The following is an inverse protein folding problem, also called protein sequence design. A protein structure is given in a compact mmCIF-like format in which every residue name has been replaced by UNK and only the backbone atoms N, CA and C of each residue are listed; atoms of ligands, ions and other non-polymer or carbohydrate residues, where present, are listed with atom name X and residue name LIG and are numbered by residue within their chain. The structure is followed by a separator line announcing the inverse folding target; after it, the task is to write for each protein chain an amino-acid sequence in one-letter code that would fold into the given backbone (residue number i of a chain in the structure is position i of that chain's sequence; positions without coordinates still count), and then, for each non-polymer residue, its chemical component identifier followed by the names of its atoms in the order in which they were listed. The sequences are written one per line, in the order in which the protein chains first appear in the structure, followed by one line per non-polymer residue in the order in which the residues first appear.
data_IF_273247909046
#
_entry.id   IF_273247909046
#
_cell.length_a   1.000
_cell.length_b   1.000
_cell.length_c   1.000
_cell.angle_alpha   90.00
_cell.angle_beta   90.00
_cell.angle_gamma   90.00
#
_symmetry.space_group_name_H-M   'P 1'
#
loop_
_entity.id
_entity.type
_entity.pdbx_description
1 polymer ?
#
# COMPACT_ATOMS: atom_id res chain seq x y z
N UNK A 1 23.35 8.78 -3.83
CA UNK A 1 23.22 7.81 -3.36
C UNK A 1 22.49 6.93 -2.70
N UNK A 2 21.56 7.97 -1.53
CA UNK A 2 20.23 7.43 -1.05
C UNK A 2 19.16 6.61 -1.88
N UNK A 3 18.61 6.45 -2.58
CA UNK A 3 17.73 5.92 -3.54
C UNK A 3 18.44 4.65 -3.67
N UNK A 4 19.69 4.05 -4.11
CA UNK A 4 19.76 3.14 -4.32
C UNK A 4 20.01 2.47 -2.90
N UNK A 5 20.89 3.14 -2.45
CA UNK A 5 20.91 1.87 -0.76
C UNK A 5 19.27 1.73 -0.33
N UNK A 6 18.27 2.30 -0.63
CA UNK A 6 16.95 1.69 0.14
C UNK A 6 16.10 0.96 -0.93
N UNK A 7 16.48 1.06 -1.97
CA UNK A 7 16.35 -0.37 -3.19
C UNK A 7 17.02 -1.51 -2.64
N UNK A 8 18.63 -1.53 -2.36
CA UNK A 8 19.28 -2.45 -2.06
C UNK A 8 18.82 -3.11 -0.38
N UNK A 9 17.98 -2.31 0.45
CA UNK A 9 17.48 -2.25 1.65
C UNK A 9 16.73 -3.47 1.50
N UNK A 10 15.73 -3.63 0.46
CA UNK A 10 14.78 -4.80 0.05
C UNK A 10 15.27 -6.15 -0.25
N UNK A 11 16.38 -6.02 -0.63
CA UNK A 11 17.20 -6.87 -1.11
C UNK A 11 17.78 -7.54 0.22
N UNK A 12 18.40 -6.89 0.95
CA UNK A 12 18.36 -7.21 2.47
C UNK A 12 17.79 -8.01 2.92
N UNK A 13 16.19 -7.39 3.02
CA UNK A 13 15.02 -8.08 3.74
C UNK A 13 14.76 -9.20 3.26
N UNK A 14 14.52 -9.41 2.54
CA UNK A 14 14.20 -10.57 1.38
C UNK A 14 15.70 -12.09 1.70
N UNK A 15 16.61 -11.15 2.15
CA UNK A 15 17.58 -12.67 2.07
C UNK A 15 17.51 -12.44 3.45
N UNK A 16 17.76 -11.51 4.61
CA UNK A 16 17.08 -11.83 5.82
C UNK A 16 15.55 -12.96 6.21
N UNK A 17 14.67 -12.75 5.61
CA UNK A 17 13.33 -13.58 5.50
C UNK A 17 14.09 -14.98 5.18
N UNK A 18 14.68 -15.21 3.78
CA UNK A 18 15.18 -16.28 3.15
C UNK A 18 16.14 -17.17 4.90
N UNK A 19 17.18 -16.44 5.16
CA UNK A 19 17.86 -17.27 5.90
C UNK A 19 16.96 -17.38 7.56
N UNK A 20 15.87 -16.63 7.22
CA UNK A 20 15.37 -16.78 8.81
C UNK A 20 14.05 -18.47 8.96
N UNK A 21 13.63 -18.42 7.46
CA UNK A 21 13.12 -19.13 7.04
C UNK A 21 13.33 -20.79 7.08
N UNK A 22 14.72 -20.94 6.90
CA UNK A 22 16.13 -21.63 6.60
C UNK A 22 16.99 -21.86 7.77
N UNK A 23 16.57 -21.43 8.94
CA UNK A 23 17.53 -21.32 9.88
C UNK A 23 16.37 -21.40 11.27
N UNK A 24 16.75 -20.29 12.05
CA UNK A 24 15.47 -20.58 13.39
C UNK A 24 13.99 -20.67 13.22
N UNK A 25 13.56 -20.48 12.22
CA UNK A 25 12.26 -20.41 12.28
C UNK A 25 11.75 -21.44 11.07
N UNK A 26 12.60 -22.62 10.24
CA UNK A 26 12.31 -23.77 9.84
C UNK A 26 11.17 -24.61 10.25
N UNK A 27 10.37 -24.62 10.01
CA UNK A 27 9.62 -26.19 10.26
C UNK A 27 10.41 -27.15 10.14
N UNK A 28 10.46 -28.23 11.56
CA UNK A 28 10.73 -29.36 11.36
C UNK A 28 10.43 -30.36 10.28
N UNK A 29 11.29 -30.95 9.58
CA UNK A 29 10.74 -31.93 8.69
C UNK A 29 10.25 -31.43 7.47
N UNK A 30 10.18 -29.84 7.14
CA UNK A 30 9.51 -29.63 5.50
C UNK A 30 10.96 -29.82 4.57
N UNK A 31 10.60 -30.07 3.78
CA UNK A 31 11.63 -29.76 2.58
C UNK A 31 11.44 -28.56 1.65
N UNK A 32 10.91 -27.31 2.52
CA UNK A 32 10.64 -26.02 1.78
C UNK A 32 10.71 -25.22 2.85
N UNK A 33 11.30 -24.35 2.50
CA UNK A 33 11.77 -22.81 3.95
C UNK A 33 10.21 -21.93 4.26
N UNK A 34 10.01 -22.67 4.90
CA UNK A 34 8.10 -22.30 5.82
C UNK A 34 8.57 -22.40 7.16
N UNK A 35 7.69 -21.40 7.73
CA UNK A 35 7.41 -21.30 8.86
C UNK A 35 6.71 -22.81 9.59
N UNK A 36 6.81 -23.28 10.91
CA UNK A 36 5.84 -23.52 11.55
C UNK A 36 4.87 -22.82 11.86
N UNK A 37 3.53 -23.90 11.66
CA UNK A 37 1.75 -23.03 12.01
C UNK A 37 2.03 -22.28 12.93
N UNK A 38 1.33 -20.94 12.54
CA UNK A 38 0.90 -20.34 13.84
C UNK A 38 -0.03 -21.19 14.87
N UNK A 39 -0.13 -20.87 15.93
CA UNK A 39 -1.01 -21.25 16.77
C UNK A 39 -2.20 -20.67 16.60
N UNK A 40 -3.18 -21.79 16.96
CA UNK A 40 -4.55 -21.41 16.21
C UNK A 40 -5.31 -20.54 17.00
N UNK A 41 -4.56 -19.64 18.48
CA UNK A 41 -5.37 -18.83 19.58
C UNK A 41 -4.69 -17.83 18.73
N UNK A 42 -3.89 -17.44 17.59
CA UNK A 42 -3.71 -16.59 17.03
C UNK A 42 -4.17 -16.58 15.52
N UNK A 43 -4.84 -17.23 15.07
CA UNK A 43 -5.68 -17.35 13.86
C UNK A 43 -6.66 -16.07 13.74
N UNK A 44 -6.80 -15.05 12.89
CA UNK A 44 -8.19 -14.34 12.86
C UNK A 44 -9.08 -14.77 12.26
N UNK A 45 -10.12 -14.81 13.42
CA UNK A 45 -11.67 -15.16 13.08
C UNK A 45 -12.18 -15.01 11.74
N UNK A 46 -12.80 -16.15 11.08
CA UNK A 46 -13.12 -15.88 9.56
C UNK A 46 -15.02 -15.83 10.17
N UNK A 47 -15.53 -15.18 9.32
CA UNK A 47 -16.50 -15.19 9.53
C UNK A 47 -18.15 -15.62 8.77
N UNK A 48 -17.49 -16.54 8.04
CA UNK A 48 -18.39 -16.50 6.73
C UNK A 48 -18.11 -18.27 5.87
N UNK A 49 -16.90 -18.76 7.22
CA UNK A 49 -17.13 -20.13 6.26
C UNK A 49 -16.59 -20.36 4.47
N UNK A 50 -16.06 -21.52 4.26
CA UNK A 50 -15.98 -21.75 2.46
C UNK A 50 -16.86 -21.66 1.89
N UNK A 51 -17.13 -21.31 0.72
CA UNK A 51 -15.67 -20.61 0.06
C UNK A 51 -15.26 -19.20 -0.01
N UNK A 52 -16.36 -18.45 1.07
CA UNK A 52 -15.70 -16.95 1.09
C UNK A 52 -14.79 -16.98 2.81
N UNK A 53 -13.82 -16.83 1.97
CA UNK A 53 -12.29 -16.44 2.59
C UNK A 53 -12.05 -15.14 3.45
N UNK A 54 -13.48 -14.87 4.08
CA UNK A 54 -13.39 -13.48 5.09
C UNK A 54 -12.72 -13.99 6.15
N UNK A 55 -11.94 -13.40 6.74
CA UNK A 55 -11.25 -12.97 8.30
C UNK A 55 -11.59 -11.73 8.44
N UNK A 56 -11.08 -11.27 10.11
CA UNK A 56 -10.89 -10.71 11.13
C UNK A 56 -9.94 -9.35 10.93
N UNK A 57 -8.81 -9.33 9.72
CA UNK A 57 -8.19 -9.21 8.33
C UNK A 57 -9.07 -7.89 8.23
N UNK A 58 -10.49 -8.03 7.34
CA UNK A 58 -10.72 -6.84 6.97
C UNK A 58 -10.95 -6.19 7.67
N UNK A 59 -11.39 -5.90 9.07
CA UNK A 59 -11.61 -5.27 10.43
C UNK A 59 -10.22 -4.28 10.56
N UNK A 60 -9.34 -5.27 10.59
CA UNK A 60 -7.77 -4.19 11.12
C UNK A 60 -7.64 -3.70 9.94
N UNK A 61 -7.41 -4.08 8.62
CA UNK A 61 -7.83 -2.93 7.66
C UNK A 61 -8.49 -1.64 7.25
N UNK A 62 -9.98 -1.52 7.83
CA UNK A 62 -10.64 -0.73 7.86
C UNK A 62 -10.05 -0.08 9.00
N UNK A 63 -10.00 -0.49 10.31
CA UNK A 63 -9.40 0.45 11.34
C UNK A 63 -7.91 0.88 11.02
N UNK A 64 -6.80 0.47 10.56
CA UNK A 64 -5.55 0.90 9.60
C UNK A 64 -5.92 2.32 8.97
N UNK A 65 -7.27 2.29 7.99
CA UNK A 65 -7.04 3.18 7.34
C UNK A 65 -7.94 4.40 7.71
N UNK A 66 -9.02 4.28 8.80
CA UNK A 66 -9.16 5.18 9.81
C UNK A 66 -8.37 6.07 10.35
N UNK A 67 -7.30 4.80 10.84
CA UNK A 67 -6.67 5.68 11.47
C UNK A 67 -5.61 6.64 10.67
N UNK A 68 -5.02 6.10 9.97
CA UNK A 68 -4.24 7.29 8.79
C UNK A 68 -5.07 8.34 8.22
N UNK A 69 -6.61 8.12 8.11
CA UNK A 69 -6.78 8.83 7.71
C UNK A 69 -7.14 10.36 9.02
N UNK A 70 -7.58 9.99 10.16
CA UNK A 70 -7.62 10.31 11.25
C UNK A 70 -5.94 11.31 11.43
N UNK A 71 -5.06 10.39 11.53
CA UNK A 71 -3.52 11.07 11.41
C UNK A 71 -3.49 11.91 10.39
N UNK A 72 -3.42 11.85 9.43
CA UNK A 72 -3.01 12.79 7.78
C UNK A 72 -4.45 14.47 7.98
N UNK A 73 -5.23 13.99 8.95
CA UNK A 73 -6.19 15.11 8.70
C UNK A 73 -7.05 15.58 10.23
N UNK A 74 -6.41 15.27 11.39
CA UNK A 74 -6.86 15.54 12.36
C UNK A 74 -6.14 15.64 13.15
N UNK A 75 -4.69 15.16 12.94
CA UNK A 75 -3.76 15.35 14.34
C UNK A 75 -2.60 16.89 13.46
N UNK A 76 -1.94 17.27 13.62
CA UNK A 76 -0.79 18.33 13.99
C UNK A 76 0.58 17.52 12.67
N UNK A 77 0.97 16.18 13.38
CA UNK A 77 1.67 15.46 12.78
C UNK A 77 0.96 15.26 11.64
N UNK A 78 0.15 14.92 11.05
CA UNK A 78 -0.57 14.60 9.55
C UNK A 78 -0.44 16.15 8.79
N UNK A 79 -1.02 17.14 9.72
CA UNK A 79 -0.59 18.39 9.00
C UNK A 79 1.04 18.75 8.12
N UNK A 80 2.03 18.28 9.51
CA UNK A 80 3.35 18.56 8.73
C UNK A 80 4.07 17.94 7.72
N UNK A 81 3.11 15.82 8.09
CA UNK A 81 3.97 15.06 6.94
C UNK A 81 3.08 15.46 5.57
N UNK A 82 1.96 16.36 5.32
CA UNK A 82 1.30 16.65 3.96
C UNK A 82 2.03 17.97 3.62
N UNK A 83 2.68 18.74 4.28
CA UNK A 83 3.66 20.47 3.99
C UNK A 83 5.10 19.92 3.47
N UNK A 84 5.73 18.89 4.61
CA UNK A 84 6.49 18.45 4.28
C UNK A 84 6.47 17.73 2.55
N UNK A 85 5.79 17.09 2.55
CA UNK A 85 5.28 16.03 1.41
C UNK A 85 5.06 16.91 -0.37
N UNK A 86 4.68 17.97 0.34
CA UNK A 86 4.43 18.97 -0.83
C UNK A 86 5.33 20.15 -1.20
N UNK A 87 5.85 20.47 -0.21
CA UNK A 87 7.52 21.22 -0.31
C UNK A 87 7.82 21.23 0.80
N UNK A 88 9.27 20.77 1.18
CA UNK A 88 9.90 20.38 1.88
C UNK A 88 10.60 22.29 2.53
N UNK A 89 11.10 23.03 1.48
CA UNK A 89 11.57 24.23 1.94
C UNK A 89 10.79 24.82 2.23
N UNK A 90 9.24 24.78 1.69
CA UNK A 90 8.33 25.54 2.71
C UNK A 90 8.31 25.56 3.93
N UNK A 91 8.17 24.09 3.97
CA UNK A 91 7.94 23.63 5.34
C UNK A 91 8.94 24.14 6.28
N UNK A 92 10.15 24.06 5.90
CA UNK A 92 11.40 24.34 6.52
C UNK A 92 11.40 25.74 7.06
N UNK A 93 10.79 26.78 5.99
CA UNK A 93 10.38 27.90 6.10
C UNK A 93 9.66 28.18 7.31
N UNK A 94 8.36 27.39 7.39
CA UNK A 94 7.58 27.08 8.42
C UNK A 94 7.90 26.62 10.32
N UNK A 95 9.12 26.37 9.91
CA UNK A 95 10.15 26.12 10.82
C UNK A 95 9.59 24.36 11.52
N UNK A 96 9.02 23.56 10.67
CA UNK A 96 8.70 21.98 10.36
C UNK A 96 10.09 21.45 10.28
N UNK A 97 10.70 20.25 11.02
CA UNK A 97 11.46 19.75 11.03
C UNK A 97 11.39 18.50 9.86
N UNK A 98 11.91 18.38 8.65
CA UNK A 98 12.03 17.99 7.63
C UNK A 98 12.27 16.09 8.00
N UNK A 99 13.57 16.24 8.27
CA UNK A 99 14.43 14.89 8.74
C UNK A 99 13.10 14.41 9.90
N UNK A 100 12.54 14.81 10.56
CA UNK A 100 11.82 14.28 11.71
C UNK A 100 10.96 13.69 11.27
N UNK A 101 10.09 14.27 10.05
CA UNK A 101 8.60 13.72 9.69
C UNK A 101 9.25 12.72 8.29
N UNK A 102 10.53 12.85 8.46
CA UNK A 102 10.52 11.70 6.96
C UNK A 102 10.51 10.30 7.67
N UNK A 103 11.62 10.35 9.36
CA UNK A 103 11.77 9.23 10.22
C UNK A 103 10.26 8.74 10.81
N UNK A 104 9.23 10.05 10.82
CA UNK A 104 8.07 9.32 11.18
C UNK A 104 7.48 8.87 10.27
N UNK A 105 7.22 9.01 9.04
CA UNK A 105 6.78 8.55 7.66
C UNK A 105 7.27 7.40 7.65
N UNK A 106 8.35 6.74 7.94
CA UNK A 106 9.24 6.31 7.42
C UNK A 106 8.76 4.80 8.36
N UNK A 107 9.07 5.16 9.65
CA UNK A 107 8.31 4.06 10.61
C UNK A 107 6.88 3.77 10.86
N UNK A 108 6.05 4.72 10.38
CA UNK A 108 4.61 4.24 10.08
C UNK A 108 4.49 3.89 9.13
N UNK A 109 4.85 4.05 7.83
CA UNK A 109 4.41 3.24 6.92
C UNK A 109 5.26 1.65 6.86
N UNK A 110 6.06 1.55 7.61
CA UNK A 110 7.03 0.40 8.38
C UNK A 110 6.05 -0.35 9.12
N UNK A 111 5.72 0.28 9.73
CA UNK A 111 4.33 -0.12 10.89
C UNK A 111 3.18 -0.78 9.98
N UNK A 112 2.53 -0.60 9.01
CA UNK A 112 1.46 -0.61 8.38
C UNK A 112 1.41 -1.57 7.52
N UNK A 113 2.56 -1.72 7.05
CA UNK A 113 3.27 -2.48 6.04
C UNK A 113 3.42 -4.10 6.52
N UNK A 114 4.18 -4.08 7.73
CA UNK A 114 4.37 -5.33 9.10
C UNK A 114 2.88 -5.89 9.04
N UNK A 115 1.37 -4.75 9.39
CA UNK A 115 0.70 -5.24 9.89
C UNK A 115 -0.56 -5.68 8.67
N UNK A 116 0.64 -5.41 7.53
CA UNK A 116 -0.41 -6.01 6.30
C UNK A 116 0.13 -7.81 6.25
N UNK A 117 1.74 -7.59 6.09
CA UNK A 117 1.89 -8.71 6.23
C UNK A 117 1.47 -10.01 7.08
N UNK A 118 1.57 -9.10 8.67
CA UNK A 118 1.02 -10.02 9.31
C UNK A 118 -0.58 -10.45 9.28
N UNK A 119 -1.36 -9.69 9.17
CA UNK A 119 -2.71 -9.94 8.26
C UNK A 119 -2.54 -11.32 7.26
N UNK A 120 -1.87 -11.27 6.32
CA UNK A 120 -1.96 -12.17 5.45
C UNK A 120 -1.31 -13.49 6.08
N UNK A 121 -0.22 -13.37 6.85
CA UNK A 121 0.21 -14.44 7.38
C UNK A 121 -0.68 -15.02 8.43
N UNK A 122 -1.11 -14.42 9.45
CA UNK A 122 -2.35 -14.47 10.35
C UNK A 122 -3.66 -15.24 9.98
N UNK A 123 -4.03 -14.95 8.95
CA UNK A 123 -5.82 -14.68 8.23
C UNK A 123 -6.14 -15.66 7.02
N UNK A 124 -4.94 -15.89 6.28
CA UNK A 124 -5.20 -16.59 5.31
C UNK A 124 -4.00 -18.00 5.07
N UNK A 125 -2.56 -17.72 4.92
CA UNK A 125 -1.64 -18.82 5.09
C UNK A 125 -1.46 -19.62 6.19
N UNK A 126 -1.75 -18.93 7.55
CA UNK A 126 -1.38 -19.64 8.65
C UNK A 126 0.15 -20.07 9.05
N UNK A 127 0.70 -20.36 7.78
CA UNK A 127 2.28 -19.93 8.06
C UNK A 127 2.70 -19.06 7.28
N UNK A 128 4.47 -18.46 7.11
CA UNK A 128 5.21 -17.65 6.50
C UNK A 128 5.75 -18.98 5.69
N UNK A 129 5.88 -18.47 4.20
CA UNK A 129 6.49 -19.06 3.37
C UNK A 129 7.40 -18.07 2.16
N UNK A 130 8.51 -18.24 1.56
CA UNK A 130 9.36 -17.88 1.08
C UNK A 130 8.48 -16.59 -0.04
N UNK A 131 8.69 -15.96 -0.31
CA UNK A 131 8.31 -15.14 -1.24
C UNK A 131 6.76 -14.87 -1.27
N UNK A 132 6.08 -14.82 0.15
CA UNK A 132 4.38 -14.74 0.51
C UNK A 132 4.31 -13.46 -0.02
N UNK A 133 4.89 -12.45 -0.68
CA UNK A 133 4.08 -11.17 -1.09
C UNK A 133 5.17 -10.98 -2.43
N UNK A 134 4.52 -11.15 -3.67
CA UNK A 134 5.08 -11.20 -4.66
C UNK A 134 4.38 -10.19 -5.18
N UNK A 135 5.07 -8.66 -5.00
CA UNK A 135 4.65 -7.40 -5.92
C UNK A 135 3.55 -6.39 -5.23
N UNK A 136 3.22 -7.21 -4.14
CA UNK A 136 2.27 -6.39 -3.44
C UNK A 136 2.13 -4.96 -3.02
N UNK A 137 3.66 -4.98 -2.46
CA UNK A 137 4.24 -3.86 -1.61
C UNK A 137 4.40 -2.51 -3.22
N UNK A 138 4.72 -2.95 -4.08
CA UNK A 138 5.01 -2.08 -5.57
C UNK A 138 3.87 -2.22 -6.29
N UNK A 139 2.79 -3.07 -6.29
CA UNK A 139 1.40 -2.71 -6.79
C UNK A 139 0.53 -1.72 -6.44
N UNK A 140 0.89 -1.26 -4.70
CA UNK A 140 0.21 -0.78 -4.01
C UNK A 140 1.05 0.88 -4.35
N UNK A 141 2.06 0.87 -4.95
CA UNK A 141 2.72 2.63 -5.30
C UNK A 141 1.64 2.50 -5.97
N UNK A 142 1.36 2.09 -6.95
CA UNK A 142 0.46 2.44 -8.41
C UNK A 142 -1.32 3.03 -7.64
N UNK A 143 -1.45 2.18 -6.86
CA UNK A 143 -2.65 2.07 -6.02
C UNK A 143 -2.81 3.30 -4.81
N UNK A 144 -1.64 3.45 -5.05
CA UNK A 144 -1.79 5.04 -3.95
C UNK A 144 -1.79 6.41 -4.72
N UNK A 145 -1.18 6.39 -6.18
CA UNK A 145 -1.39 7.42 -6.98
C UNK A 145 -2.86 7.39 -7.50
N UNK A 146 -3.39 6.18 -7.89
CA UNK A 146 -4.58 6.00 -8.22
C UNK A 146 -5.65 7.05 -7.69
N UNK A 147 -4.88 6.23 -6.40
CA UNK A 147 -5.74 6.77 -5.32
C UNK A 147 -5.89 8.61 -4.87
N UNK A 148 -4.88 9.22 -5.46
CA UNK A 148 -4.01 10.31 -5.50
C UNK A 148 -3.59 10.51 -3.90
N UNK A 149 -3.43 9.58 -3.33
CA UNK A 149 -2.97 9.71 -1.84
C UNK A 149 -3.87 10.19 -0.73
N UNK A 150 -5.09 10.02 -1.38
CA UNK A 150 -6.62 10.53 -0.06
C UNK A 150 -6.81 8.63 0.50
N UNK A 151 -6.92 8.78 1.64
CA UNK A 151 -6.90 7.36 2.00
C UNK A 151 -8.32 6.78 1.14
N UNK A 152 -9.39 7.56 1.28
CA UNK A 152 -10.91 6.22 0.50
C UNK A 152 -10.78 6.54 -1.13
N UNK A 153 -9.56 6.95 -1.83
CA UNK A 153 -9.00 6.62 -3.10
C UNK A 153 -8.06 5.28 -2.80
N UNK A 154 -7.56 5.46 -2.11
CA UNK A 154 -6.68 4.22 -1.98
C UNK A 154 -7.24 2.59 -1.56
N UNK A 155 -8.16 2.87 -0.66
CA UNK A 155 -9.07 1.82 -0.41
C UNK A 155 -9.53 1.45 -1.53
N UNK A 156 -10.54 2.13 -2.63
CA UNK A 156 -11.40 2.00 -3.83
C UNK A 156 -10.44 1.44 -4.72
N UNK A 157 -9.27 1.98 -4.56
CA UNK A 157 -8.30 1.20 -5.42
C UNK A 157 -7.82 -0.14 -5.24
N UNK A 158 -7.59 -0.27 -3.85
CA UNK A 158 -7.34 -1.59 -3.39
C UNK A 158 -8.34 -2.81 -3.44
N UNK A 159 -9.69 -2.74 -3.43
CA UNK A 159 -10.61 -3.10 -3.53
C UNK A 159 -10.84 -3.69 -4.95
N UNK A 160 -10.83 -2.50 -5.85
CA UNK A 160 -11.09 -2.91 -7.67
C UNK A 160 -9.65 -4.22 -7.54
N UNK A 161 -8.45 -4.00 -7.21
CA UNK A 161 -7.67 -4.77 -7.50
C UNK A 161 -7.02 -6.27 -6.89
N UNK A 162 -7.68 -5.80 -5.97
CA UNK A 162 -7.76 -7.35 -4.58
C UNK A 162 -9.03 -8.06 -5.42
N UNK A 163 -9.92 -7.41 -6.01
CA UNK A 163 -10.96 -8.35 -6.60
C UNK A 163 -10.49 -9.13 -8.11
N UNK A 164 -10.60 -8.34 -8.59
CA UNK A 164 -9.06 -8.32 -9.65
C UNK A 164 -8.24 -9.78 -9.65
N UNK A 165 -7.69 -9.61 -8.65
CA UNK A 165 -6.60 -10.53 -8.31
C UNK A 165 -7.05 -11.47 -7.91
N UNK A 166 -7.99 -11.74 -6.56
CA UNK A 166 -9.23 -13.02 -6.06
C UNK A 166 -9.68 -13.85 -7.65
N UNK A 167 -10.22 -13.15 -8.00
CA UNK A 167 -11.05 -13.57 -9.50
C UNK A 167 -10.25 -14.00 -10.24
N UNK A 168 -8.52 -13.37 -10.47
CA UNK A 168 -7.66 -14.12 -11.79
C UNK A 168 -7.31 -15.69 -10.75
N UNK A 169 -7.11 -15.51 -9.93
CA UNK A 169 -6.91 -16.47 -8.72
C UNK A 169 -7.96 -18.08 -8.79
N UNK A 170 -9.06 -17.55 -8.66
CA UNK A 170 -10.55 -18.25 -9.28
C UNK A 170 -10.46 -18.73 -10.82
N UNK A 171 -10.14 -17.96 -11.78
CA UNK A 171 -9.93 -18.28 -13.07
C UNK A 171 -8.84 -19.14 -13.49
N UNK A 172 -7.68 -19.13 -12.70
CA UNK A 172 -6.58 -19.61 -12.73
C UNK A 172 -6.91 -21.43 -12.81
N UNK A 173 -7.70 -21.58 -11.53
CA UNK A 173 -8.06 -22.61 -10.45
C UNK A 173 -8.62 -23.18 -11.29
N UNK A 174 -9.99 -22.88 -12.01
CA UNK A 174 -11.31 -23.50 -12.31
C UNK A 174 -11.13 -23.52 -13.66
N UNK A 175 -10.56 -22.55 -14.92
CA UNK A 175 -10.47 -22.41 -16.27
C UNK A 175 -9.64 -22.29 -16.68
N UNK A 176 -8.34 -22.45 -15.87
CA UNK A 176 -6.83 -23.01 -16.67
C UNK A 176 -6.16 -21.85 -17.29
N UNK A 177 -6.84 -20.58 -16.98
CA UNK A 177 -6.12 -19.09 -17.49
C UNK A 177 -4.92 -18.53 -16.98
N UNK A 178 -3.97 -18.77 -18.12
CA UNK A 178 -2.57 -17.61 -17.27
C UNK A 178 -2.99 -16.44 -16.68
N UNK A 179 -2.63 -16.68 -15.97
CA UNK A 179 -2.35 -15.39 -14.44
C UNK A 179 -2.05 -13.97 -15.14
N UNK A 180 -0.87 -14.28 -15.85
CA UNK A 180 -0.17 -13.26 -16.92
C UNK A 180 -1.19 -12.44 -17.66
N UNK A 181 -2.38 -13.09 -18.29
CA UNK A 181 -3.52 -12.11 -19.16
C UNK A 181 -3.59 -10.95 -17.59
N UNK A 182 -4.30 -11.53 -16.54
CA UNK A 182 -4.75 -10.69 -15.13
C UNK A 182 -3.62 -9.59 -14.78
N UNK A 183 -2.34 -9.80 -14.73
CA UNK A 183 -1.20 -8.93 -14.42
C UNK A 183 -1.20 -7.89 -15.94
N UNK A 184 -1.10 -8.19 -17.11
CA UNK A 184 -1.24 -7.68 -18.12
C UNK A 184 -2.55 -6.59 -18.30
N UNK A 185 -3.65 -6.92 -17.63
CA UNK A 185 -4.60 -5.93 -17.57
C UNK A 185 -4.62 -5.03 -16.59
N UNK A 186 -4.41 -5.64 -15.27
CA UNK A 186 -3.36 -4.91 -14.39
C UNK A 186 -2.65 -3.28 -14.97
N UNK A 187 -1.92 -4.08 -15.39
CA UNK A 187 -0.94 -2.95 -15.81
C UNK A 187 -1.70 -2.17 -16.99
N UNK A 188 -2.07 -2.36 -18.03
CA UNK A 188 -2.98 -1.62 -18.94
C UNK A 188 -3.59 -0.64 -18.05
N UNK A 189 -4.47 -1.35 -16.67
CA UNK A 189 -5.20 -0.32 -15.92
C UNK A 189 -4.59 0.75 -15.24
N UNK A 190 -3.23 0.49 -15.03
CA UNK A 190 -2.37 1.68 -14.31
C UNK A 190 -2.15 2.19 -15.17
N UNK A 191 -1.79 2.25 -16.53
CA UNK A 191 -1.10 3.01 -17.96
C UNK A 191 -2.74 3.98 -17.93
N UNK A 192 -3.53 3.24 -18.10
CA UNK A 192 -5.15 4.72 -18.67
C UNK A 192 -4.95 5.15 -17.22
N UNK A 193 -4.95 5.09 -16.40
CA UNK A 193 -4.96 5.38 -15.22
C UNK A 193 -3.62 6.98 -14.96
N UNK A 194 -2.95 6.29 -15.52
CA UNK A 194 -1.74 7.84 -15.12
C UNK A 194 -1.79 8.39 -17.10
N UNK A 195 -2.00 7.90 -17.83
CA UNK A 195 -1.97 8.58 -18.99
C UNK A 195 -2.44 10.06 -19.22
N UNK A 196 -3.52 10.22 -18.47
CA UNK A 196 -4.26 11.93 -18.66
C UNK A 196 -2.93 12.43 -17.61
N UNK A 197 -2.24 12.54 -16.97
CA UNK A 197 -0.79 13.21 -16.39
C UNK A 197 0.16 12.68 -16.94
N UNK A 198 0.29 11.31 -17.56
CA UNK A 198 1.90 11.44 -18.73
C UNK A 198 1.42 12.75 -20.33
N UNK A 199 -0.08 12.60 -20.54
CA UNK A 199 -0.19 13.15 -21.22
C UNK A 199 -0.20 15.21 -20.88
N UNK A 200 -0.57 15.50 -20.25
CA UNK A 200 -0.50 16.77 -19.45
C UNK A 200 0.56 16.91 -19.59
N UNK A 201 1.69 16.12 -18.81
CA UNK A 201 3.18 16.69 -18.68
C UNK A 201 3.72 16.78 -20.25
N UNK A 202 3.42 15.39 -21.27
CA UNK A 202 4.19 16.04 -22.55
C UNK A 202 3.71 17.19 -23.16
N UNK A 203 2.44 16.75 -23.34
CA UNK A 203 2.35 18.56 -24.02
C UNK A 203 1.75 19.88 -22.97
N UNK A 204 2.59 19.63 -21.97
CA UNK A 204 2.60 21.01 -21.44
C UNK A 204 1.41 21.73 -20.74
N UNK A 205 0.65 20.40 -20.89
CA UNK A 205 -0.94 21.18 -20.68
C UNK A 205 -0.93 21.79 -19.60
N UNK A 206 -2.03 23.23 -19.29
CA UNK A 206 -2.32 23.44 -17.75
C UNK A 206 -3.12 22.41 -17.31
N UNK A 207 -2.38 22.25 -16.08
CA UNK A 207 -3.83 21.13 -15.03
C UNK A 207 -4.94 22.01 -15.22
N UNK A 208 -5.87 21.49 -15.54
CA UNK A 208 -7.19 22.00 -15.21
C UNK A 208 -7.67 21.53 -13.71
N UNK A 209 -6.93 22.39 -12.68
CA UNK A 209 -7.66 22.62 -11.36
C UNK A 209 -8.91 22.70 -11.09
N UNK A 210 -9.55 22.67 -10.92
CA UNK A 210 -11.05 23.07 -10.06
C UNK A 210 -11.04 24.36 -9.81
N UNK A 211 -12.28 25.01 -10.48
CA UNK A 211 -11.79 26.36 -10.67
C UNK A 211 -11.87 26.73 -9.47
N UNK A 212 -10.69 27.86 -9.29
CA UNK A 212 -10.39 28.21 -8.20
C UNK A 212 -11.56 29.12 -8.20
N UNK A 213 -12.62 29.31 -7.52
CA UNK A 213 -13.74 30.57 -7.02
C UNK A 213 -12.10 31.82 -6.77
N UNK A 214 -11.80 32.23 -7.45
CA UNK A 214 -11.92 33.58 -7.00
C UNK A 214 -13.48 34.41 -6.64
N UNK A 215 -13.42 34.19 -5.23
CA UNK A 215 -14.43 35.10 -4.78
C UNK A 215 -13.56 36.15 -5.30
N UNK A 216 -14.10 36.46 -6.79
CA UNK A 216 -13.84 38.17 -6.58
C UNK A 216 -14.62 38.52 -5.52
N UNK A 217 -13.66 39.19 -4.35
CA UNK A 217 -14.38 40.30 -3.79
C UNK A 217 -14.86 41.55 -4.77
N UNK A 218 -16.24 41.50 -5.17
CA UNK A 218 -16.08 42.57 -5.90
C UNK A 218 -16.74 43.56 -5.15
N UNK A 219 -16.00 44.72 -4.54
CA UNK A 219 -16.11 45.97 -4.30
C UNK A 219 -16.19 46.15 -3.07
N UNK A 220 -15.46 47.17 -2.36
CA UNK A 220 -16.09 48.66 -3.19
C UNK A 220 -15.19 49.43 -3.03
N UNK A 221 -14.98 50.67 -4.14
CA UNK A 221 -13.89 51.93 -4.47
C UNK A 221 -14.75 53.19 -3.56
N UNK A 222 -13.97 53.66 -3.13
CA UNK A 222 -14.31 55.08 -2.88
C UNK A 222 -13.02 55.84 -1.88
#
# INVERSE_FOLDING_TARGET
HEVINTIMMNYVAFRLMSWLLRGPMQRPGAGKPVSPFVLESAYLPTFFGPPLRLHAGLIVAILAVIFVWWLLYKTTIGFELRTVGANPNAAKYSGMSVARNIVIAMGISGALAGLAGANEVLGLNHFLAEGFSPGYGFDSIALALLGKSHPLGVVLAALLFGTLRSGATSMQSLAQVPIDIITTIQALVIVFIAAPEIIRWLFRLKATGEEEKTVITRGWGS
#
